data_IF_618988322773
#
_entry.id   IF_618988322773
#
_cell.length_a   1.000
_cell.length_b   1.000
_cell.length_c   1.000
_cell.angle_alpha   90.00
_cell.angle_beta   90.00
_cell.angle_gamma   90.00
#
_symmetry.space_group_name_H-M   'P 1'
#
loop_
_entity.id
_entity.type
_entity.pdbx_description
1 polymer ?
#
# COMPACT_ATOMS: atom_id res chain seq x y z
N UNK A 1 0.83 -0.44 7.20
CA UNK A 1 1.61 -1.09 8.37
C UNK A 1 3.26 0.24 7.77
N UNK A 2 3.54 0.58 9.08
CA UNK A 2 4.60 1.41 8.73
C UNK A 2 6.09 0.49 8.03
N UNK A 3 6.69 1.27 6.79
CA UNK A 3 7.98 0.65 6.40
C UNK A 3 9.47 0.73 6.52
N UNK A 4 9.34 1.70 7.69
CA UNK A 4 10.58 1.60 8.51
C UNK A 4 11.00 0.84 9.85
N UNK A 5 10.15 -0.09 9.92
CA UNK A 5 10.26 -1.19 10.88
C UNK A 5 9.07 -2.48 10.68
N UNK A 6 9.56 -3.29 11.40
CA UNK A 6 9.07 -4.42 11.49
C UNK A 6 7.50 -4.33 12.40
N UNK A 7 6.61 -5.45 11.81
CA UNK A 7 5.04 -5.03 12.75
C UNK A 7 4.71 -6.39 12.70
N UNK A 8 4.14 -6.47 13.91
CA UNK A 8 3.60 -7.90 14.80
C UNK A 8 1.83 -8.00 13.78
N UNK A 9 1.62 -9.05 12.96
CA UNK A 9 0.54 -9.35 12.71
C UNK A 9 -0.36 -10.28 13.39
N UNK A 10 -1.34 -10.37 13.96
CA UNK A 10 -2.09 -11.31 14.47
C UNK A 10 -3.34 -11.47 13.61
N UNK A 11 -3.53 -12.58 12.98
CA UNK A 11 -5.01 -13.42 12.37
C UNK A 11 -5.73 -13.95 13.00
N UNK A 12 -7.55 -13.52 12.58
CA UNK A 12 -8.04 -14.90 13.23
C UNK A 12 -8.82 -14.95 12.27
N UNK A 13 -8.88 -16.41 12.28
CA UNK A 13 -9.60 -16.97 11.09
C UNK A 13 -10.49 -18.47 11.77
N UNK A 14 -11.64 -18.40 11.67
CA UNK A 14 -12.29 -20.13 11.90
C UNK A 14 -12.15 -19.89 14.07
N UNK A 15 -12.24 -19.01 14.73
CA UNK A 15 -11.72 -19.40 16.17
C UNK A 15 -10.15 -19.88 16.32
N UNK A 16 -9.20 -20.07 15.27
CA UNK A 16 -7.63 -19.78 15.38
C UNK A 16 -7.11 -18.53 15.11
N UNK A 17 -5.96 -18.40 16.23
CA UNK A 17 -5.41 -17.65 16.08
C UNK A 17 -3.82 -17.64 15.45
N UNK A 18 -3.56 -17.43 15.02
CA UNK A 18 -1.72 -17.08 14.50
C UNK A 18 -1.13 -15.92 13.96
N UNK A 19 -0.30 -16.05 14.16
CA UNK A 19 0.46 -14.71 14.27
C UNK A 19 2.10 -14.33 13.40
N UNK A 20 2.31 -13.56 12.76
CA UNK A 20 3.76 -13.44 12.24
C UNK A 20 4.79 -11.88 12.17
N UNK A 21 5.56 -11.91 11.92
CA UNK A 21 6.45 -10.66 11.84
C UNK A 21 6.35 -10.19 10.49
N UNK A 22 5.44 -8.69 10.33
CA UNK A 22 5.79 -8.56 8.56
C UNK A 22 7.36 -7.50 8.79
N UNK A 23 8.63 -7.79 7.97
CA UNK A 23 8.94 -7.05 7.90
C UNK A 23 9.81 -6.63 6.93
N UNK A 24 9.96 -4.75 6.05
CA UNK A 24 9.60 -4.27 4.95
C UNK A 24 10.97 -4.63 4.29
N UNK A 25 11.97 -5.13 5.07
CA UNK A 25 13.29 -5.39 4.34
C UNK A 25 13.00 -6.85 3.21
N UNK A 26 12.46 -7.60 3.51
CA UNK A 26 12.05 -9.25 3.54
C UNK A 26 11.39 -9.29 1.91
N UNK A 27 10.86 -7.88 1.51
CA UNK A 27 10.16 -8.10 0.61
C UNK A 27 11.18 -7.08 -0.44
N UNK A 28 11.78 -5.79 -0.03
CA UNK A 28 12.06 -5.02 -0.36
C UNK A 28 11.78 -3.77 -0.39
N UNK A 29 10.65 -3.64 0.63
CA UNK A 29 10.07 -2.31 0.92
C UNK A 29 10.51 -1.47 1.96
N UNK A 30 11.53 -1.73 2.37
CA UNK A 30 12.43 -0.52 3.79
C UNK A 30 12.69 0.29 3.34
N UNK A 31 12.16 1.55 4.41
CA UNK A 31 12.19 3.17 3.42
C UNK A 31 12.52 3.56 5.31
N UNK A 32 13.40 4.42 5.33
CA UNK A 32 14.04 5.24 6.53
C UNK A 32 12.40 6.13 6.99
N UNK A 33 12.44 6.25 8.56
CA UNK A 33 11.50 7.13 8.98
C UNK A 33 11.56 8.74 8.48
N UNK A 34 13.22 9.09 8.34
CA UNK A 34 13.23 10.15 7.74
C UNK A 34 12.91 11.12 6.40
N UNK A 35 12.03 9.74 5.77
CA UNK A 35 11.44 9.97 4.46
C UNK A 35 10.27 10.13 4.58
N UNK A 36 9.34 10.16 5.79
CA UNK A 36 8.28 10.30 5.72
C UNK A 36 7.91 11.65 5.98
N UNK A 37 7.20 12.70 4.89
CA UNK A 37 7.12 13.57 5.18
C UNK A 37 5.79 13.98 6.24
N UNK A 38 6.17 14.48 7.39
CA UNK A 38 5.19 15.53 8.31
C UNK A 38 5.44 16.64 8.95
N UNK A 39 4.13 17.21 9.24
CA UNK A 39 2.75 17.08 9.31
C UNK A 39 2.62 17.25 7.80
N UNK A 40 1.30 16.54 7.07
CA UNK A 40 0.70 17.06 5.95
C UNK A 40 -0.84 17.93 6.25
N UNK A 41 -0.93 18.69 5.51
CA UNK A 41 -2.33 19.10 5.54
C UNK A 41 -3.46 18.08 4.56
N UNK A 42 -4.56 18.23 4.80
CA UNK A 42 -5.12 17.53 3.75
C UNK A 42 -5.32 17.46 2.29
N UNK A 43 -5.01 18.86 2.00
CA UNK A 43 -4.79 18.95 0.25
C UNK A 43 -3.64 18.36 -0.08
N UNK A 44 -2.50 18.37 0.67
CA UNK A 44 -1.13 17.44 0.92
C UNK A 44 -1.06 16.29 0.80
N UNK A 45 -2.08 15.48 1.44
CA UNK A 45 -2.30 14.20 1.46
C UNK A 45 -2.91 14.01 0.45
N UNK A 46 -4.03 14.57 -0.05
CA UNK A 46 -4.78 13.82 -1.79
C UNK A 46 -4.07 14.17 -2.39
N UNK A 47 -2.82 15.17 -2.89
CA UNK A 47 -1.81 15.20 -4.01
C UNK A 47 -1.23 14.06 -3.65
N UNK A 48 -0.52 13.61 -2.69
CA UNK A 48 0.42 12.84 -2.69
C UNK A 48 -0.44 10.77 -3.07
N UNK A 49 -1.80 10.90 -2.06
CA UNK A 49 -2.19 9.20 -2.34
C UNK A 49 -2.99 9.74 -3.83
N UNK A 50 -2.60 10.67 -4.61
CA UNK A 50 -3.37 10.99 -6.14
C UNK A 50 -1.79 10.45 -6.64
N UNK A 51 -0.68 11.11 -6.60
CA UNK A 51 0.27 10.56 -6.86
C UNK A 51 0.98 9.74 -7.17
N UNK A 52 1.01 8.98 -6.04
CA UNK A 52 1.37 7.46 -5.64
C UNK A 52 0.57 6.35 -6.89
N UNK A 53 -0.64 6.69 -6.30
CA UNK A 53 -1.81 5.89 -7.46
C UNK A 53 -1.78 6.17 -8.61
N UNK A 54 -0.95 7.23 -8.82
CA UNK A 54 -0.87 7.61 -10.27
C UNK A 54 1.00 7.03 -11.22
N UNK A 55 1.14 6.10 -10.44
CA UNK A 55 2.20 5.75 -10.54
C UNK A 55 3.70 7.09 -10.35
N UNK A 56 4.19 7.54 -9.45
CA UNK A 56 4.56 8.26 -9.17
C UNK A 56 5.78 6.93 -8.33
N UNK A 57 7.46 7.67 -8.81
CA UNK A 57 8.37 7.31 -8.57
C UNK A 57 9.56 7.67 -7.71
N UNK A 58 9.25 8.88 -7.71
CA UNK A 58 9.96 10.00 -7.33
C UNK A 58 10.52 9.61 -6.19
N UNK A 59 11.63 10.08 -5.73
CA UNK A 59 12.04 9.84 -4.17
C UNK A 59 11.29 10.97 -3.61
N UNK A 60 9.98 11.54 -3.76
CA UNK A 60 9.09 12.27 -2.68
C UNK A 60 8.02 11.46 -2.23
N UNK A 61 7.41 10.51 -3.07
CA UNK A 61 6.25 9.27 -3.06
C UNK A 61 6.93 8.31 -2.17
N UNK A 62 8.41 8.44 -1.90
CA UNK A 62 9.00 6.63 -1.95
C UNK A 62 8.36 5.78 -0.43
N UNK A 63 8.23 6.66 0.40
CA UNK A 63 7.73 6.23 1.46
C UNK A 63 6.45 5.86 1.67
N UNK A 64 5.41 6.61 1.09
CA UNK A 64 4.17 5.95 1.07
C UNK A 64 3.56 5.30 -0.54
N UNK A 65 4.26 5.02 -1.40
CA UNK A 65 4.48 3.98 -2.60
C UNK A 65 4.45 2.64 -1.56
N UNK A 66 5.72 2.77 -1.07
CA UNK A 66 6.00 0.89 -0.28
C UNK A 66 5.64 0.66 0.52
N UNK A 67 5.05 2.09 1.32
CA UNK A 67 3.58 1.68 2.61
C UNK A 67 2.36 0.94 1.77
N UNK A 68 1.92 1.72 0.55
CA UNK A 68 1.00 1.26 -0.20
C UNK A 68 1.01 -0.06 -0.25
N UNK A 69 2.37 -0.63 -1.53
CA UNK A 69 2.95 -1.78 -2.14
C UNK A 69 2.63 -3.17 -0.51
N UNK A 70 3.39 -2.77 0.56
CA UNK A 70 3.25 -3.41 1.70
C UNK A 70 1.48 -3.61 1.93
N UNK A 71 0.34 -2.81 2.48
CA UNK A 71 -0.54 -2.92 2.48
C UNK A 71 -1.46 -3.79 1.60
N UNK A 72 -0.81 -3.21 0.70
CA UNK A 72 -1.89 -3.95 -0.22
C UNK A 72 -1.74 -5.75 -0.65
N UNK A 73 0.12 -5.59 -0.73
CA UNK A 73 -0.01 -7.19 -0.61
C UNK A 73 -0.24 -7.74 0.18
N UNK A 74 -0.13 -7.29 2.05
CA UNK A 74 -0.83 -7.81 3.11
C UNK A 74 -2.09 -8.60 2.90
N UNK A 75 -2.91 -7.23 2.03
CA UNK A 75 -4.52 -7.82 2.31
C UNK A 75 -4.48 -8.79 1.46
N UNK A 76 -3.80 -8.57 0.27
CA UNK A 76 -3.78 -9.97 -0.49
C UNK A 76 -4.22 -11.27 -0.58
N UNK A 77 -2.59 -11.37 0.69
CA UNK A 77 -2.10 -12.96 1.52
C UNK A 77 -3.68 -13.49 2.03
N UNK A 78 -3.91 -12.22 3.01
CA UNK A 78 -4.69 -12.75 4.32
C UNK A 78 -6.44 -12.69 3.43
N UNK A 79 -6.23 -12.30 2.30
CA UNK A 79 -7.75 -12.65 2.00
C UNK A 79 -7.56 -13.66 0.95
N UNK A 80 -6.32 -14.46 0.56
CA UNK A 80 -6.57 -15.45 -0.32
C UNK A 80 -6.67 -15.02 -1.65
N UNK A 81 -6.36 -13.90 -1.98
CA UNK A 81 -5.90 -13.56 -3.82
C UNK A 81 -4.41 -13.45 -4.23
N UNK A 82 -3.33 -13.95 -2.90
CA UNK A 82 -2.41 -14.64 -3.34
C UNK A 82 -2.13 -15.74 -2.52
N UNK A 83 -0.92 -16.55 -2.95
CA UNK A 83 -0.53 -17.80 -1.79
C UNK A 83 0.77 -17.17 -1.15
N UNK A 84 1.61 -15.92 -1.09
CA UNK A 84 2.20 -15.74 -0.55
C UNK A 84 2.64 -14.22 -0.48
N UNK A 85 3.08 -13.21 0.52
CA UNK A 85 3.08 -11.63 0.50
C UNK A 85 3.68 -11.27 -1.02
N UNK A 86 4.98 -11.80 -1.12
CA UNK A 86 5.52 -11.53 -2.53
C UNK A 86 4.87 -11.39 -3.87
N UNK A 87 4.18 -12.43 -3.97
CA UNK A 87 3.12 -12.46 -5.35
C UNK A 87 2.03 -11.03 -4.90
N UNK A 88 1.64 -10.86 -3.65
CA UNK A 88 1.14 -9.64 -3.48
C UNK A 88 1.95 -8.27 -3.80
N UNK A 89 3.06 -8.18 -3.42
CA UNK A 89 3.74 -7.14 -3.69
C UNK A 89 4.13 -7.13 -5.40
N UNK A 90 4.18 -7.71 -6.27
CA UNK A 90 4.45 -7.63 -7.55
C UNK A 90 3.17 -7.30 -7.88
N UNK A 91 1.95 -8.33 -7.31
CA UNK A 91 0.32 -7.58 -7.98
C UNK A 91 -0.06 -5.87 -7.90
N UNK A 92 0.76 -5.45 -6.28
CA UNK A 92 0.76 -4.39 -6.17
C UNK A 92 1.49 -3.34 -7.14
N UNK A 93 3.05 -3.57 -7.34
CA UNK A 93 3.70 -2.74 -7.99
C UNK A 93 3.27 -2.81 -9.54
N UNK A 94 2.90 -3.77 -9.84
CA UNK A 94 2.23 -3.67 -10.99
C UNK A 94 1.15 -3.01 -11.40
N UNK A 95 0.23 -3.16 -10.56
CA UNK A 95 -1.44 -2.04 -11.02
C UNK A 95 -1.06 -0.71 -9.96
N UNK A 96 0.51 -0.33 -9.57
CA UNK A 96 0.37 1.24 -9.66
C UNK A 96 0.95 1.75 -11.22
N UNK A 97 2.05 0.77 -11.42
CA UNK A 97 2.15 0.93 -12.45
C UNK A 97 1.56 0.98 -13.73
N UNK A 98 0.27 0.40 -13.98
CA UNK A 98 -0.66 0.30 -14.71
C UNK A 98 -1.80 1.39 -14.44
N UNK A 99 -1.54 2.29 -13.29
CA UNK A 99 -2.39 2.72 -12.27
C UNK A 99 -3.64 2.60 -12.54
N UNK A 100 -4.29 1.24 -12.46
CA UNK A 100 -5.35 0.36 -11.76
C UNK A 100 -5.84 1.29 -10.51
N UNK A 101 -5.30 1.71 -9.54
CA UNK A 101 -5.74 2.41 -8.37
C UNK A 101 -6.32 3.49 -8.40
N UNK A 102 -5.60 4.55 -9.75
CA UNK A 102 -5.86 5.61 -10.21
C UNK A 102 -7.60 5.56 -10.84
N UNK A 103 -7.62 4.35 -12.03
CA UNK A 103 -8.64 4.09 -12.60
C UNK A 103 -9.64 4.07 -11.46
N UNK A 104 -9.48 3.24 -10.53
CA UNK A 104 -10.91 2.82 -9.50
C UNK A 104 -11.11 4.26 -9.05
N UNK A 105 -10.08 4.89 -8.22
CA UNK A 105 -10.87 6.40 -8.11
C UNK A 105 -11.33 7.60 -8.72
N UNK A 106 -11.03 7.46 -9.97
CA UNK A 106 -11.73 8.17 -11.07
C UNK A 106 -13.38 7.73 -10.80
N UNK A 107 -13.33 6.83 -11.70
CA UNK A 107 -14.71 5.89 -11.53
C UNK A 107 -15.37 5.68 -10.06
N UNK A 108 -14.38 5.75 -9.31
CA UNK A 108 -15.78 6.15 -7.93
C UNK A 108 -16.40 7.71 -7.42
N UNK A 109 -15.14 8.42 -7.98
CA UNK A 109 -15.64 10.04 -8.35
C UNK A 109 -17.01 10.33 -9.36
N UNK A 110 -16.64 9.46 -10.74
CA UNK A 110 -17.58 9.73 -11.31
C UNK A 110 -18.84 9.45 -10.88
N UNK A 111 -18.94 8.16 -9.88
CA UNK A 111 -20.08 7.71 -9.30
C UNK A 111 -21.20 8.47 -9.16
N UNK A 112 -20.28 9.73 -8.22
CA UNK A 112 -21.17 10.66 -7.41
C UNK A 112 -21.80 11.65 -8.47
N UNK A 113 -21.30 11.80 -9.63
CA UNK A 113 -21.75 12.94 -10.49
C UNK A 113 -22.63 12.21 -11.94
N UNK A 114 -23.28 11.38 -11.47
CA UNK A 114 -24.40 10.68 -12.15
C UNK A 114 -25.57 11.50 -12.16
N UNK A 115 -26.01 12.26 -12.84
CA UNK A 115 -27.39 13.12 -12.90
C UNK A 115 -28.68 11.85 -12.16
#
# INVERSE_FOLDING_TARGET
MPVHRGSFVFTIKNGEIDSFILKPEEYGLYAEEAKLNKPLSAEEQAEKITAVLAGDESADTEYERKQVIMNAALRYYLFGYCAAIEEGVQAAEKQLKEKAGLEALERWKASFTRP
#
